data_IF_645995787399
#
_entry.id   IF_645995787399
#
_cell.length_a   1.000
_cell.length_b   1.000
_cell.length_c   1.000
_cell.angle_alpha   90.00
_cell.angle_beta   90.00
_cell.angle_gamma   90.00
#
_symmetry.space_group_name_H-M   'P 1'
#
loop_
_entity.id
_entity.type
_entity.pdbx_description
1 polymer ?
#
# COMPACT_ATOMS: atom_id res chain seq x y z
N UNK A 1 -4.63 -26.28 -19.86
CA UNK A 1 -3.39 -25.74 -19.41
C UNK A 1 -2.10 -26.05 -19.40
N UNK A 2 -1.35 -24.80 -19.63
CA UNK A 2 0.07 -25.17 -19.42
C UNK A 2 0.27 -26.48 -18.61
N UNK A 3 1.52 -27.41 -19.19
CA UNK A 3 1.94 -28.73 -18.19
C UNK A 3 2.38 -27.69 -17.00
N UNK A 4 3.37 -26.85 -16.79
CA UNK A 4 2.89 -25.97 -15.58
C UNK A 4 2.22 -25.92 -14.36
N UNK A 5 1.11 -25.94 -14.87
CA UNK A 5 -0.02 -25.42 -13.74
C UNK A 5 -0.61 -26.77 -13.18
N UNK A 6 -0.72 -28.13 -13.99
CA UNK A 6 -1.00 -29.04 -13.78
C UNK A 6 0.10 -29.62 -12.64
N UNK A 7 1.24 -29.61 -13.04
CA UNK A 7 2.62 -29.82 -12.10
C UNK A 7 2.64 -28.77 -10.62
N UNK A 8 2.37 -27.76 -11.00
CA UNK A 8 2.26 -26.41 -9.51
C UNK A 8 1.30 -27.16 -8.55
N UNK A 9 1.23 -28.18 -7.91
CA UNK A 9 0.02 -27.59 -6.62
C UNK A 9 0.61 -28.36 -5.75
N UNK A 10 1.01 -29.30 -5.51
CA UNK A 10 1.45 -30.07 -4.29
C UNK A 10 2.02 -29.41 -2.98
N UNK A 11 2.99 -28.92 -3.68
CA UNK A 11 4.32 -28.54 -2.68
C UNK A 11 4.45 -26.79 -2.00
N UNK A 12 3.03 -26.12 -2.63
CA UNK A 12 2.93 -24.35 -2.05
C UNK A 12 1.31 -24.84 -1.18
N UNK A 13 1.33 -24.47 0.07
CA UNK A 13 0.30 -23.82 0.45
C UNK A 13 -1.08 -23.50 -0.16
N UNK A 14 -2.05 -24.01 -0.05
CA UNK A 14 -3.22 -23.35 -0.70
C UNK A 14 -3.82 -21.64 -0.43
N UNK A 15 -3.17 -20.88 -0.20
CA UNK A 15 -3.70 -19.54 0.83
C UNK A 15 -3.75 -18.41 -0.75
N UNK A 16 -3.70 -19.02 -1.50
CA UNK A 16 -4.25 -17.57 -2.63
C UNK A 16 -5.27 -18.71 -3.78
N UNK A 17 -6.13 -17.84 -3.90
CA UNK A 17 -6.92 -18.14 -5.50
C UNK A 17 -6.32 -17.51 -6.49
N UNK A 18 -4.97 -18.49 -6.90
CA UNK A 18 -4.33 -18.19 -8.12
C UNK A 18 -5.64 -18.49 -9.47
N UNK A 19 -5.12 -17.20 -10.70
CA UNK A 19 -5.41 -17.39 -11.76
C UNK A 19 -4.48 -18.30 -12.39
N UNK A 20 -5.19 -19.01 -13.79
CA UNK A 20 -4.61 -19.69 -14.52
C UNK A 20 -3.49 -19.42 -15.41
N UNK A 21 -2.68 -18.30 -14.67
CA UNK A 21 -1.52 -17.66 -15.38
C UNK A 21 -0.28 -17.99 -14.88
N UNK A 22 0.79 -18.12 -15.34
CA UNK A 22 2.29 -18.67 -15.23
C UNK A 22 2.92 -17.67 -15.76
N UNK A 23 3.17 -16.09 -15.41
CA UNK A 23 4.63 -15.58 -15.19
C UNK A 23 5.87 -15.73 -16.05
N UNK A 24 5.87 -15.29 -17.37
CA UNK A 24 7.54 -15.65 -17.42
C UNK A 24 8.55 -14.52 -17.30
N UNK A 25 7.91 -13.20 -18.02
CA UNK A 25 8.95 -11.98 -17.52
C UNK A 25 7.72 -10.96 -17.87
N UNK A 26 8.73 -9.59 -18.02
CA UNK A 26 7.96 -8.58 -17.82
C UNK A 26 8.77 -7.39 -19.08
N UNK A 27 8.04 -6.18 -18.69
CA UNK A 27 8.83 -4.91 -19.59
C UNK A 27 7.57 -3.64 -19.42
N UNK A 28 8.12 -2.77 -18.78
CA UNK A 28 7.31 -1.64 -18.59
C UNK A 28 6.12 -1.71 -17.61
N UNK A 29 4.99 -1.51 -18.38
CA UNK A 29 3.70 -1.99 -17.77
C UNK A 29 2.96 -3.43 -18.75
N UNK A 30 3.82 -4.60 -19.23
CA UNK A 30 3.33 -5.10 -19.87
C UNK A 30 4.57 -6.89 -18.90
N UNK A 31 3.53 -7.94 -18.87
CA UNK A 31 3.49 -8.76 -17.92
C UNK A 31 2.97 -9.81 -19.52
N UNK A 32 4.21 -11.24 -19.72
CA UNK A 32 4.49 -12.62 -20.68
C UNK A 32 4.14 -13.64 -19.49
N UNK A 33 3.63 -14.41 -19.95
CA UNK A 33 2.98 -15.63 -19.72
C UNK A 33 3.83 -17.21 -20.58
N UNK A 34 4.19 -17.98 -19.65
CA UNK A 34 5.04 -18.87 -19.99
C UNK A 34 4.73 -19.40 -21.43
N UNK A 35 3.26 -19.34 -22.37
CA UNK A 35 2.83 -19.35 -23.70
C UNK A 35 2.89 -18.40 -24.20
N UNK A 36 3.64 -16.99 -23.93
CA UNK A 36 4.08 -15.63 -24.75
C UNK A 36 2.77 -15.00 -24.81
N UNK A 37 1.38 -15.46 -24.26
CA UNK A 37 0.44 -14.49 -24.09
C UNK A 37 0.65 -12.99 -23.24
N UNK A 38 0.58 -11.77 -23.79
CA UNK A 38 0.87 -10.64 -23.43
C UNK A 38 -0.11 -10.30 -22.55
N UNK A 39 0.07 -9.69 -21.16
CA UNK A 39 -0.91 -8.57 -20.44
C UNK A 39 -0.72 -7.08 -20.44
N UNK A 40 -1.42 -6.16 -20.17
CA UNK A 40 -1.34 -4.64 -19.37
C UNK A 40 -1.64 -5.27 -18.08
N UNK A 41 -0.56 -4.41 -17.24
CA UNK A 41 -0.48 -4.83 -15.74
C UNK A 41 -0.82 -3.68 -15.15
N UNK A 42 -2.18 -3.72 -14.99
CA UNK A 42 -3.10 -2.59 -14.28
C UNK A 42 -3.32 -2.84 -12.59
N UNK A 43 -2.00 -3.88 -11.93
CA UNK A 43 -1.89 -4.25 -11.03
C UNK A 43 -1.06 -4.28 -10.36
N UNK A 44 0.07 -3.67 -10.76
CA UNK A 44 1.64 -3.47 -10.57
C UNK A 44 2.25 -4.04 -9.27
N UNK A 45 1.76 -5.91 -9.43
CA UNK A 45 1.85 -6.50 -8.46
C UNK A 45 1.47 -5.80 -6.90
N UNK A 46 0.00 -5.38 -7.03
CA UNK A 46 -0.44 -4.90 -5.79
C UNK A 46 0.22 -3.21 -5.14
N UNK A 47 0.63 -2.31 -6.32
CA UNK A 47 0.90 -1.33 -6.21
C UNK A 47 2.54 -1.46 -5.85
N UNK A 48 3.22 -2.57 -5.65
CA UNK A 48 4.97 -2.51 -5.79
C UNK A 48 5.67 -2.27 -6.75
N UNK A 49 5.16 -2.35 -8.26
CA UNK A 49 5.85 -2.31 -9.23
C UNK A 49 5.84 -0.79 -9.85
N UNK A 50 6.56 0.03 -8.68
CA UNK A 50 6.56 1.77 -9.45
C UNK A 50 6.90 1.87 -10.58
N UNK A 51 8.48 1.01 -10.96
CA UNK A 51 8.61 1.79 -11.92
C UNK A 51 8.43 0.92 -13.09
N UNK A 52 7.58 -0.30 -12.97
CA UNK A 52 7.54 -1.24 -13.91
C UNK A 52 8.12 -2.46 -13.86
N UNK A 53 8.14 -3.11 -14.96
CA UNK A 53 8.77 -4.42 -15.08
C UNK A 53 10.35 -3.67 -15.60
N UNK A 54 11.54 -4.77 -15.41
CA UNK A 54 12.61 -4.65 -15.95
C UNK A 54 12.93 -3.82 -16.38
N UNK A 55 12.77 -2.54 -15.13
CA UNK A 55 13.47 -0.63 -15.62
C UNK A 55 14.69 -0.90 -15.77
N UNK A 56 15.12 -0.42 -17.39
CA UNK A 56 16.59 -0.03 -17.91
C UNK A 56 17.74 0.66 -16.89
N UNK A 57 17.38 1.18 -15.83
CA UNK A 57 18.26 2.25 -14.79
C UNK A 57 18.68 1.32 -13.27
N UNK A 58 17.23 0.74 -13.18
CA UNK A 58 16.61 -0.57 -11.85
C UNK A 58 17.40 -1.55 -11.82
N UNK A 59 17.18 -1.61 -12.83
CA UNK A 59 18.07 -3.61 -13.15
C UNK A 59 19.32 -3.17 -13.21
N UNK A 60 20.63 -2.52 -14.04
CA UNK A 60 21.60 -2.53 -13.41
C UNK A 60 22.17 -1.92 -12.60
N UNK A 61 21.97 -1.12 -11.77
CA UNK A 61 22.13 -0.72 -10.48
C UNK A 61 22.11 -1.47 -9.45
N UNK A 62 21.07 -2.60 -9.76
CA UNK A 62 20.90 -3.80 -8.76
C UNK A 62 21.89 -4.66 -9.40
N UNK A 63 22.19 -5.20 -10.46
CA UNK A 63 23.11 -6.18 -10.76
C UNK A 63 24.29 -5.51 -10.05
N UNK A 64 25.17 -4.47 -10.40
CA UNK A 64 26.32 -3.53 -9.44
C UNK A 64 26.23 -3.87 -8.47
N UNK A 65 25.05 -4.06 -7.83
CA UNK A 65 25.12 -3.92 -6.07
C UNK A 65 25.20 -5.49 -5.71
N UNK A 66 24.89 -6.79 -6.66
CA UNK A 66 24.48 -8.07 -6.57
C UNK A 66 25.92 -8.65 -6.52
N UNK A 67 27.05 -7.82 -7.54
CA UNK A 67 28.19 -7.91 -7.66
C UNK A 67 29.08 -7.27 -6.58
N UNK A 68 28.63 -6.58 -5.51
CA UNK A 68 29.71 -6.37 -4.39
C UNK A 68 28.91 -6.88 -3.22
N UNK A 69 27.86 -6.65 -2.75
CA UNK A 69 27.46 -7.06 -1.44
C UNK A 69 25.88 -7.48 -1.58
N UNK A 70 25.27 -8.34 -1.10
CA UNK A 70 24.18 -8.41 -0.70
C UNK A 70 23.39 -8.63 0.03
N UNK A 71 23.80 -8.79 1.32
CA UNK A 71 23.43 -8.61 2.91
C UNK A 71 24.47 -8.44 3.45
N UNK A 72 24.60 -7.46 4.61
CA UNK A 72 25.24 -7.66 5.61
C UNK A 72 24.16 -7.29 6.81
N UNK A 73 24.43 -7.53 8.11
CA UNK A 73 23.90 -7.02 9.38
C UNK A 73 23.96 -5.66 10.08
N UNK A 74 23.35 -5.45 10.43
CA UNK A 74 22.82 -3.77 11.03
C UNK A 74 24.22 -3.60 12.42
N UNK A 75 25.28 -4.33 12.76
CA UNK A 75 26.13 -4.25 13.51
C UNK A 75 27.03 -3.33 12.86
N UNK A 76 26.61 -3.23 11.02
CA UNK A 76 27.71 -2.29 10.25
C UNK A 76 27.15 -1.19 9.87
N UNK A 77 27.65 -0.09 9.78
CA UNK A 77 27.30 1.16 8.62
C UNK A 77 27.12 0.13 7.47
N UNK A 78 26.22 0.71 6.46
CA UNK A 78 25.30 0.52 5.12
C UNK A 78 25.20 2.03 4.71
N UNK A 79 26.27 2.54 3.69
CA UNK A 79 25.96 3.34 3.07
C UNK A 79 24.70 4.22 2.15
N UNK A 80 24.32 2.95 1.30
CA UNK A 80 22.68 3.56 0.98
C UNK A 80 21.99 3.61 2.14
N UNK A 81 21.99 3.02 3.03
CA UNK A 81 20.93 2.90 4.12
C UNK A 81 20.59 4.66 4.48
N UNK A 82 22.20 5.40 4.98
CA UNK A 82 22.26 6.88 5.68
C UNK A 82 21.78 7.29 4.58
N UNK A 83 21.96 6.73 2.85
CA UNK A 83 21.27 8.29 1.88
C UNK A 83 20.09 7.98 1.76
N UNK A 84 19.53 6.38 1.58
CA UNK A 84 17.86 6.44 1.87
C UNK A 84 17.38 6.71 2.93
N UNK A 85 17.50 7.04 3.79
CA UNK A 85 17.26 7.69 4.86
C UNK A 85 16.98 9.22 5.12
N UNK A 86 18.70 9.65 4.86
CA UNK A 86 17.99 11.12 4.72
C UNK A 86 17.80 11.76 3.06
N UNK A 87 17.08 10.87 2.42
CA UNK A 87 16.06 11.18 1.03
C UNK A 87 14.74 11.09 1.79
N UNK A 88 14.52 10.01 2.09
CA UNK A 88 13.05 9.75 3.14
C UNK A 88 12.88 11.02 3.94
N UNK A 89 13.94 11.18 4.99
CA UNK A 89 13.71 12.09 6.02
C UNK A 89 13.21 13.73 5.22
N UNK A 90 14.20 14.26 4.38
CA UNK A 90 13.84 15.14 3.13
C UNK A 90 12.52 15.24 2.50
N UNK A 91 12.52 14.35 1.92
CA UNK A 91 10.83 14.43 1.58
C UNK A 91 9.54 14.20 2.10
N UNK A 92 9.88 13.65 3.41
CA UNK A 92 8.84 13.60 4.42
C UNK A 92 8.96 14.66 5.70
N UNK A 93 10.00 15.61 5.56
CA UNK A 93 9.87 16.84 6.92
C UNK A 93 10.17 15.40 8.02
N UNK A 94 10.15 14.82 8.68
CA UNK A 94 9.88 14.14 9.30
C UNK A 94 11.95 13.79 9.81
N UNK A 95 11.80 12.90 10.98
CA UNK A 95 13.52 13.12 11.67
C UNK A 95 14.40 11.84 11.97
N UNK A 96 13.92 10.50 11.50
CA UNK A 96 14.39 9.33 11.12
C UNK A 96 14.23 8.10 10.65
N UNK A 97 14.49 7.15 10.14
CA UNK A 97 14.50 6.24 9.78
C UNK A 97 14.29 4.60 10.30
N UNK A 98 13.62 4.08 10.77
CA UNK A 98 13.74 2.40 10.52
C UNK A 98 13.44 1.19 9.44
N UNK A 99 14.75 0.83 9.00
CA UNK A 99 14.78 0.03 7.73
C UNK A 99 13.87 -1.84 8.40
N UNK A 100 13.19 -2.39 7.26
CA UNK A 100 12.69 -3.42 7.73
C UNK A 100 12.62 -3.96 6.01
N UNK A 101 11.64 -5.02 5.74
CA UNK A 101 11.59 -6.05 4.58
C UNK A 101 10.23 -5.86 3.81
N UNK A 102 8.85 -5.62 5.08
CA UNK A 102 8.16 -6.10 4.41
C UNK A 102 7.03 -4.92 4.92
N UNK A 103 5.98 -4.49 4.56
CA UNK A 103 5.05 -3.61 5.13
C UNK A 103 4.12 -4.23 6.53
N UNK A 104 4.21 -5.44 6.37
CA UNK A 104 4.12 -5.80 7.96
C UNK A 104 4.90 -5.56 8.77
N UNK A 105 6.40 -6.09 8.63
CA UNK A 105 7.04 -5.39 9.89
C UNK A 105 6.73 -4.14 10.05
N UNK A 106 6.68 -3.20 9.03
CA UNK A 106 6.31 -1.70 9.48
C UNK A 106 5.67 -1.29 10.12
N UNK A 107 4.33 -2.17 9.90
CA UNK A 107 3.66 -1.84 10.66
C UNK A 107 3.27 -2.59 12.31
N UNK A 108 4.15 -3.63 12.76
CA UNK A 108 4.25 -3.88 13.69
C UNK A 108 5.38 -2.78 14.43
N UNK A 109 6.49 -2.69 14.05
CA UNK A 109 7.33 -1.79 14.25
C UNK A 109 6.51 -0.75 14.61
N UNK A 110 5.53 0.22 13.95
CA UNK A 110 4.38 1.36 14.24
C UNK A 110 4.12 1.26 15.31
N UNK A 111 3.23 0.37 15.62
CA UNK A 111 2.51 -0.68 17.23
C UNK A 111 3.03 -0.47 17.77
N UNK A 112 4.66 -1.29 17.84
CA UNK A 112 5.50 -1.57 19.21
C UNK A 112 5.78 0.45 19.54
N UNK A 113 6.12 1.19 18.93
CA UNK A 113 6.46 2.83 18.99
C UNK A 113 5.36 3.23 19.52
N UNK A 114 4.19 3.22 19.39
CA UNK A 114 2.80 3.58 20.03
C UNK A 114 2.62 3.13 21.47
N UNK A 115 2.93 1.32 21.63
CA UNK A 115 3.03 0.88 22.98
C UNK A 115 4.12 1.36 23.76
N UNK A 116 5.28 1.68 23.35
CA UNK A 116 6.10 2.16 23.90
C UNK A 116 6.10 3.56 24.31
N UNK A 117 5.82 4.65 23.34
CA UNK A 117 5.25 6.11 23.41
C UNK A 117 4.26 5.74 25.02
N UNK A 118 3.51 4.88 24.84
CA UNK A 118 2.12 4.79 26.11
C UNK A 118 2.94 4.54 27.61
N UNK A 119 3.72 3.83 27.55
CA UNK A 119 4.30 3.12 28.56
C UNK A 119 5.40 4.08 29.14
N UNK A 120 5.90 4.92 28.09
CA UNK A 120 7.15 6.00 28.63
C UNK A 120 5.80 6.67 28.89
N UNK A 121 4.76 7.44 28.81
CA UNK A 121 3.37 8.10 30.00
C UNK A 121 3.54 7.85 30.97
N UNK A 122 3.23 6.33 31.14
CA UNK A 122 2.64 5.81 32.44
C UNK A 122 1.56 5.07 32.33
N UNK A 123 1.19 5.10 31.07
CA UNK A 123 0.06 4.58 30.86
C UNK A 123 -0.01 2.57 30.64
N UNK A 124 0.03 2.14 31.30
CA UNK A 124 -0.19 0.32 31.62
C UNK A 124 -0.44 -0.40 30.38
N UNK A 125 -1.31 0.27 30.13
CA UNK A 125 -2.35 -0.89 28.58
C UNK A 125 -2.45 0.36 27.45
N UNK A 126 -1.52 0.89 26.81
CA UNK A 126 -1.93 1.38 25.84
C UNK A 126 -2.69 0.98 24.91
N UNK A 127 -3.71 2.04 24.21
CA UNK A 127 -4.71 1.30 23.19
C UNK A 127 -4.60 2.48 22.10
N UNK A 128 -4.63 1.88 20.76
CA UNK A 128 -4.78 2.16 19.37
C UNK A 128 -5.63 2.22 18.97
N UNK A 129 -6.24 3.81 18.51
CA UNK A 129 -7.55 3.65 17.38
C UNK A 129 -7.30 3.22 16.27
N UNK A 130 -7.79 2.33 15.87
CA UNK A 130 -7.99 1.82 14.29
C UNK A 130 -9.12 1.99 13.59
N UNK A 131 -9.01 1.69 12.12
CA UNK A 131 -10.55 1.99 11.51
C UNK A 131 -11.50 0.47 10.80
N UNK A 132 -12.47 0.55 10.52
CA UNK A 132 -13.38 -0.23 10.20
C UNK A 132 -12.83 -0.36 8.84
N UNK A 133 -12.70 -1.76 8.10
CA UNK A 133 -12.44 -1.84 6.70
C UNK A 133 -10.36 -1.82 6.55
N UNK A 134 -9.47 -1.28 7.33
CA UNK A 134 -8.56 -1.37 7.23
C UNK A 134 -7.73 -2.55 7.04
N UNK A 135 -6.50 -2.18 6.53
CA UNK A 135 -5.50 -3.42 5.92
C UNK A 135 -4.48 -3.30 6.56
N UNK A 136 -3.79 -3.98 7.65
CA UNK A 136 -2.09 -3.66 8.28
C UNK A 136 -1.27 -4.78 8.10
N UNK A 137 -1.61 -6.05 7.89
CA UNK A 137 -0.80 -7.02 7.64
C UNK A 137 -1.56 -8.21 8.04
N UNK A 138 -0.54 -8.96 8.15
CA UNK A 138 -0.95 -10.94 8.66
C UNK A 138 -0.17 -11.19 9.93
N UNK A 139 0.43 -10.88 10.38
CA UNK A 139 1.21 -11.36 11.89
C UNK A 139 -0.07 -10.68 12.81
N UNK A 140 -0.03 -11.41 13.82
CA UNK A 140 -1.57 -11.57 14.79
C UNK A 140 -1.26 -10.09 15.56
N UNK A 141 -0.50 -9.02 15.20
CA UNK A 141 -0.98 -8.15 15.64
C UNK A 141 -1.24 -6.98 14.89
N UNK A 142 -0.69 -7.02 13.73
CA UNK A 142 -1.08 -6.37 12.17
C UNK A 142 -2.63 -6.97 12.04
N UNK A 143 -2.81 -8.25 12.18
CA UNK A 143 -4.24 -9.23 11.69
C UNK A 143 -5.13 -8.62 12.98
N UNK A 144 -4.81 -7.71 14.18
CA UNK A 144 -6.00 -8.13 14.86
C UNK A 144 -6.41 -6.25 14.87
N UNK A 145 -4.75 -5.18 14.69
CA UNK A 145 -5.81 -4.20 13.80
C UNK A 145 -6.39 -3.61 12.92
N UNK A 146 -5.96 -5.00 11.92
CA UNK A 146 -7.07 -4.88 10.42
C UNK A 146 -8.82 -5.18 11.09
N UNK A 147 -9.09 -4.14 9.97
CA UNK A 147 -10.75 -3.92 9.40
C UNK A 147 -11.70 -5.22 9.37
N UNK A 148 -11.30 -6.15 8.88
CA UNK A 148 -11.78 -7.06 8.19
C UNK A 148 -11.70 -8.30 9.42
N UNK A 149 -13.09 -8.59 9.43
CA UNK A 149 -13.21 -9.93 10.26
C UNK A 149 -13.11 -10.86 10.05
N UNK A 150 -13.44 -11.52 8.67
CA UNK A 150 -13.40 -12.48 7.67
C UNK A 150 -11.95 -12.96 7.92
N UNK A 151 -10.77 -12.35 7.79
CA UNK A 151 -9.29 -12.89 7.75
C UNK A 151 -8.74 -12.65 9.18
N UNK A 152 -9.51 -12.40 10.28
CA UNK A 152 -9.37 -12.73 11.53
C UNK A 152 -10.14 -13.67 12.22
N UNK A 153 -11.01 -14.48 11.50
CA UNK A 153 -11.96 -16.22 11.65
C UNK A 153 -10.60 -17.00 11.72
N UNK A 154 -10.75 -17.84 13.27
CA UNK A 154 -9.55 -18.91 13.26
C UNK A 154 -8.52 -18.79 13.67
N UNK A 155 -8.14 -17.25 14.02
CA UNK A 155 -6.77 -16.85 14.16
C UNK A 155 -6.76 -16.33 15.97
N UNK A 156 -8.13 -16.25 16.52
CA UNK A 156 -8.17 -15.65 17.64
C UNK A 156 -7.26 -16.90 18.80
N UNK A 157 -7.21 -15.92 19.75
CA UNK A 157 -7.04 -14.96 20.95
C UNK A 157 -6.23 -13.89 19.74
N UNK A 158 -7.27 -12.30 19.66
CA UNK A 158 -6.12 -11.33 18.76
C UNK A 158 -5.87 -10.39 20.22
N UNK A 159 -5.13 -9.50 19.40
CA UNK A 159 -4.03 -8.42 20.55
C UNK A 159 -5.23 -7.35 21.00
N UNK A 160 -5.15 -7.72 22.52
CA UNK A 160 -6.17 -6.60 22.69
C UNK A 160 -4.91 -5.39 22.79
N UNK A 161 -6.11 -4.28 22.77
CA UNK A 161 -5.47 -3.00 22.88
C UNK A 161 -6.03 -1.81 21.33
N UNK A 162 -6.55 -2.49 21.09
CA UNK A 162 -7.60 -1.75 19.80
C UNK A 162 -8.88 -1.41 20.01
N UNK A 163 -9.41 0.21 19.75
CA UNK A 163 -10.29 0.87 19.61
C UNK A 163 -11.07 0.97 18.20
N UNK A 164 -11.79 0.33 17.65
CA UNK A 164 -12.09 0.26 16.13
C UNK A 164 -13.12 1.39 15.73
N UNK A 165 -13.29 2.24 15.36
CA UNK A 165 -14.40 3.14 14.53
C UNK A 165 -14.30 3.44 13.17
N UNK A 166 -15.27 4.21 12.87
CA UNK A 166 -15.58 4.00 11.51
C UNK A 166 -14.87 5.35 10.46
N UNK A 167 -14.70 4.85 9.23
CA UNK A 167 -14.11 6.03 8.64
C UNK A 167 -14.83 7.78 8.07
N UNK A 168 -14.08 8.68 8.04
CA UNK A 168 -14.88 9.29 8.16
C UNK A 168 -15.95 10.29 9.05
N UNK A 169 -16.03 9.56 10.49
CA UNK A 169 -16.44 9.91 11.30
C UNK A 169 -15.90 10.53 12.38
N UNK A 170 -15.64 11.84 12.48
CA UNK A 170 -14.80 12.14 13.71
C UNK A 170 -16.11 12.58 15.10
N UNK A 171 -16.76 12.42 14.63
CA UNK A 171 -17.42 12.33 16.18
C UNK A 171 -17.83 10.87 16.52
N UNK A 172 -17.84 10.08 16.04
CA UNK A 172 -17.94 8.48 16.38
C UNK A 172 -16.46 8.41 17.26
N UNK A 173 -14.72 8.41 16.54
CA UNK A 173 -13.66 8.72 17.07
C UNK A 173 -13.93 9.42 18.02
N UNK A 174 -14.44 11.00 18.53
CA UNK A 174 -14.41 11.57 19.63
C UNK A 174 -15.17 10.85 20.78
N UNK A 175 -16.10 10.00 20.46
CA UNK A 175 -17.33 9.32 21.00
C UNK A 175 -16.43 8.17 21.89
N UNK A 176 -16.07 7.40 20.86
CA UNK A 176 -15.02 6.44 21.10
C UNK A 176 -14.10 5.87 22.30
N UNK A 177 -13.36 7.43 22.29
CA UNK A 177 -11.82 8.16 23.30
C UNK A 177 -12.29 8.81 24.46
N UNK A 178 -13.64 8.97 24.02
CA UNK A 178 -14.12 10.47 25.48
C UNK A 178 -13.54 10.34 26.60
N UNK A 179 -13.76 9.07 27.29
CA UNK A 179 -13.53 8.50 28.95
C UNK A 179 -12.59 7.39 28.94
N UNK A 180 -11.61 7.17 27.51
CA UNK A 180 -10.47 6.15 27.16
C UNK A 180 -9.08 7.09 27.62
N UNK A 181 -8.59 7.13 28.76
CA UNK A 181 -7.54 7.55 28.62
C UNK A 181 -5.62 6.75 28.49
N UNK A 182 -5.91 5.77 27.92
CA UNK A 182 -5.52 4.99 27.81
C UNK A 182 -5.09 5.18 26.23
N UNK A 183 -5.30 5.86 25.26
CA UNK A 183 -5.34 6.06 23.75
C UNK A 183 -3.95 6.62 23.90
N UNK A 184 -3.63 5.84 23.08
CA UNK A 184 -2.22 6.78 22.65
C UNK A 184 -2.20 7.21 21.01
N UNK A 185 -2.54 6.65 20.13
CA UNK A 185 -2.20 6.83 19.13
C UNK A 185 -3.48 6.48 18.09
N UNK A 186 -3.88 7.17 16.99
CA UNK A 186 -4.34 6.92 16.03
C UNK A 186 -3.57 6.12 14.57
N UNK A 187 -4.17 5.20 13.79
CA UNK A 187 -3.37 4.17 12.81
C UNK A 187 -4.07 3.85 11.86
N UNK A 188 -3.88 4.51 10.47
CA UNK A 188 -5.00 4.50 9.47
C UNK A 188 -4.07 4.39 8.09
N UNK A 189 -4.90 4.12 7.07
CA UNK A 189 -4.36 3.95 5.87
C UNK A 189 -5.10 5.37 5.18
N UNK A 190 -4.55 6.34 4.56
CA UNK A 190 -4.98 7.76 3.61
C UNK A 190 -6.19 7.39 3.00
N UNK A 191 -5.98 5.54 1.87
CA UNK A 191 -6.83 5.65 1.38
C UNK A 191 -6.70 4.16 1.61
N UNK A 192 -7.90 3.92 2.16
CA UNK A 192 -7.87 1.99 2.38
C UNK A 192 -7.77 1.19 1.20
N UNK A 193 -6.71 0.30 0.89
CA UNK A 193 -6.58 -0.28 -0.64
C UNK A 193 -7.20 -1.60 -0.38
N UNK A 194 -7.43 -2.39 0.30
CA UNK A 194 -7.68 -3.43 0.42
C UNK A 194 -9.23 -3.92 1.20
N UNK A 195 -9.79 -2.35 1.75
CA UNK A 195 -11.26 -1.92 2.11
C UNK A 195 -11.96 -1.07 1.15
N UNK A 196 -11.37 -1.18 -0.39
CA UNK A 196 -12.14 -1.34 -1.41
C UNK A 196 -11.80 0.19 -1.80
N UNK A 197 -10.10 0.17 -1.85
CA UNK A 197 -10.20 1.87 -2.08
C UNK A 197 -10.74 2.81 -1.83
N UNK A 198 -11.43 3.08 -0.33
CA UNK A 198 -11.88 4.05 0.26
C UNK A 198 -11.13 5.19 0.75
N UNK A 199 -11.03 6.61 0.22
CA UNK A 199 -10.29 7.79 0.56
C UNK A 199 -10.84 8.51 1.87
N UNK A 200 -9.87 8.47 2.79
CA UNK A 200 -10.47 9.65 3.69
C UNK A 200 -10.80 10.82 3.36
N UNK A 201 -11.00 11.47 3.38
CA UNK A 201 -11.64 13.19 3.63
C UNK A 201 -10.59 13.95 4.01
N UNK A 202 -10.18 14.96 3.22
CA UNK A 202 -9.10 15.90 3.49
C UNK A 202 -9.52 16.78 4.88
N UNK A 203 -10.38 16.66 5.23
CA UNK A 203 -11.17 17.50 6.17
C UNK A 203 -10.94 16.75 7.53
N UNK A 204 -11.48 15.06 7.32
CA UNK A 204 -11.83 14.49 8.35
C UNK A 204 -10.45 13.79 8.73
N UNK A 205 -9.12 13.97 7.74
CA UNK A 205 -7.27 14.04 7.99
C UNK A 205 -6.77 14.82 9.01
N UNK A 206 -7.88 16.26 8.64
CA UNK A 206 -7.27 17.42 9.62
C UNK A 206 -7.84 17.37 11.33
N UNK A 207 -9.15 17.31 11.12
CA UNK A 207 -9.67 16.80 12.24
C UNK A 207 -8.83 15.99 13.15
N UNK A 208 -8.52 14.39 12.54
CA UNK A 208 -7.76 13.99 13.24
C UNK A 208 -6.52 14.37 13.38
N UNK A 209 -5.72 14.78 12.66
CA UNK A 209 -4.52 15.59 13.22
C UNK A 209 -4.45 16.42 14.68
N UNK A 210 -5.71 17.95 14.71
CA UNK A 210 -5.88 18.66 15.44
C UNK A 210 -6.01 17.61 16.85
N UNK A 211 -6.81 16.67 16.61
CA UNK A 211 -7.66 16.03 18.08
C UNK A 211 -6.04 15.12 18.22
N UNK A 212 -5.25 14.68 17.67
CA UNK A 212 -4.17 13.78 17.86
C UNK A 212 -3.03 14.81 18.79
N UNK A 213 -2.93 16.30 17.98
CA UNK A 213 -2.29 17.74 18.59
C UNK A 213 -2.89 17.63 19.82
N UNK A 214 -4.18 18.06 20.26
CA UNK A 214 -4.84 18.16 21.60
C UNK A 214 -4.58 16.82 22.57
N UNK A 215 -4.72 15.82 22.39
CA UNK A 215 -4.93 14.93 23.33
C UNK A 215 -3.25 14.33 23.52
N UNK A 216 -2.46 14.89 22.65
CA UNK A 216 -0.75 14.41 22.57
C UNK A 216 -0.68 12.74 22.52
N UNK A 217 -2.03 12.74 21.28
CA UNK A 217 -1.24 10.87 20.76
C UNK A 217 -0.31 11.27 19.43
N UNK A 218 0.00 9.82 19.19
CA UNK A 218 0.79 9.97 17.69
C UNK A 218 -0.07 9.39 16.29
N UNK A 219 -0.23 10.04 15.64
CA UNK A 219 -0.99 10.60 14.53
C UNK A 219 0.36 8.99 13.67
N UNK A 220 -0.35 7.78 13.59
CA UNK A 220 0.30 7.32 12.43
C UNK A 220 -0.68 6.65 11.55
N UNK A 221 -0.12 7.60 10.00
CA UNK A 221 -0.11 6.75 8.85
C UNK A 221 0.50 5.65 7.87
N UNK A 222 -0.57 4.75 7.71
CA UNK A 222 -0.05 3.44 7.09
C UNK A 222 -0.15 3.73 5.06
N UNK A 223 1.07 4.38 5.13
CA UNK A 223 1.61 4.96 3.50
C UNK A 223 2.17 3.63 2.79
N UNK A 224 2.03 2.34 3.05
CA UNK A 224 2.09 1.28 2.14
C UNK A 224 1.85 0.92 0.94
N UNK A 225 0.56 1.46 1.16
CA UNK A 225 0.11 1.13 -0.40
C UNK A 225 -0.09 2.72 -1.27
N UNK A 226 -0.48 3.65 -0.33
CA UNK A 226 -0.61 4.97 -1.24
C UNK A 226 0.14 5.73 -1.15
N UNK A 227 1.27 5.67 -0.48
CA UNK A 227 2.50 6.15 -0.34
C UNK A 227 3.52 5.92 -1.68
N UNK A 228 4.71 6.60 -1.62
CA UNK A 228 5.45 7.01 -2.61
C UNK A 228 5.00 6.91 -4.40
N UNK A 229 4.43 8.23 -4.29
CA UNK A 229 4.26 8.68 -5.31
C UNK A 229 2.62 8.30 -5.67
N UNK A 230 2.13 7.23 -5.47
CA UNK A 230 0.82 6.64 -6.20
C UNK A 230 -0.44 7.53 -6.24
N UNK A 231 -0.58 8.61 -5.25
CA UNK A 231 -1.58 9.33 -5.85
C UNK A 231 -1.20 10.71 -5.89
N UNK A 232 -0.12 10.99 -6.51
CA UNK A 232 0.73 11.69 -6.96
C UNK A 232 1.06 12.78 -5.89
N UNK A 233 1.54 12.50 -5.35
CA UNK A 233 2.15 13.23 -4.23
C UNK A 233 3.33 11.81 -3.55
N UNK A 234 4.22 12.17 -3.01
CA UNK A 234 5.03 11.39 -2.33
C UNK A 234 4.41 10.39 -1.17
N UNK A 235 4.02 11.05 -0.07
CA UNK A 235 2.95 10.37 0.63
C UNK A 235 1.66 11.06 0.11
N UNK A 236 0.84 9.95 0.60
CA UNK A 236 -1.09 10.60 0.06
C UNK A 236 -1.03 11.61 1.31
N UNK A 237 -0.77 11.46 2.24
CA UNK A 237 -1.31 12.86 3.71
C UNK A 237 -0.89 14.33 3.33
N UNK A 238 0.00 14.36 2.27
CA UNK A 238 0.44 15.48 1.93
C UNK A 238 -0.54 16.37 1.46
N UNK A 239 -1.69 15.66 0.66
CA UNK A 239 -2.96 16.44 0.08
C UNK A 239 -3.44 17.40 1.17
N UNK A 240 -3.87 16.40 2.14
CA UNK A 240 -4.44 17.20 3.65
C UNK A 240 -3.48 18.22 3.74
N UNK A 241 -2.21 18.26 3.60
CA UNK A 241 -1.44 19.68 4.37
C UNK A 241 -1.00 19.19 5.71
N UNK A 242 -0.63 17.91 6.06
CA UNK A 242 -0.52 17.20 7.63
C UNK A 242 0.84 16.54 7.56
N UNK A 243 1.15 16.04 9.08
CA UNK A 243 2.18 15.34 9.28
C UNK A 243 1.94 14.28 9.58
N UNK A 244 2.45 13.16 9.28
CA UNK A 244 2.27 12.12 10.69
C UNK A 244 3.72 12.22 11.35
N UNK A 245 3.36 11.73 12.66
CA UNK A 245 4.50 11.17 14.03
C UNK A 245 5.19 10.00 13.41
N UNK A 246 4.10 8.96 12.87
CA UNK A 246 4.88 7.44 12.39
C UNK A 246 4.19 6.92 11.29
N UNK A 247 4.88 7.10 9.75
CA UNK A 247 4.62 6.33 8.72
C UNK A 247 5.31 5.41 8.17
N UNK A 248 4.76 4.36 8.22
CA UNK A 248 4.77 2.99 7.37
C UNK A 248 5.16 3.15 6.26
N UNK A 249 5.99 2.56 5.97
CA UNK A 249 6.14 2.65 3.51
C UNK A 249 6.84 1.03 3.32
N UNK A 250 6.33 0.52 2.16
CA UNK A 250 6.80 -0.57 1.49
C UNK A 250 6.72 -0.48 0.36
N UNK A 251 6.23 -1.79 -0.62
CA UNK A 251 5.76 -1.87 -2.03
C UNK A 251 6.55 -0.78 -2.97
N UNK A 252 5.86 0.18 -3.04
CA UNK A 252 6.65 0.99 -3.91
C UNK A 252 7.99 1.35 -3.77
N UNK A 253 8.66 1.48 -2.46
CA UNK A 253 9.82 1.85 -2.13
C UNK A 253 11.10 1.27 -2.92
N UNK A 254 10.71 -0.01 -3.06
CA UNK A 254 12.31 -0.94 -3.60
C UNK A 254 11.35 -1.07 -5.52
N UNK A 255 9.86 -1.26 -5.90
CA UNK A 255 9.66 -1.26 -7.37
C UNK A 255 10.03 -2.95 -7.23
N UNK A 256 9.53 -3.39 -6.64
CA UNK A 256 9.32 -5.02 -6.31
C UNK A 256 10.80 -5.84 -5.75
N UNK A 257 11.80 -5.04 -5.58
CA UNK A 257 12.61 -5.35 -4.29
C UNK A 257 11.60 -5.37 -2.49
N UNK A 258 11.67 -6.57 -2.12
CA UNK A 258 10.89 -6.45 -0.45
C UNK A 258 12.09 -5.78 0.12
N UNK A 259 11.15 -4.26 0.26
CA UNK A 259 12.05 -3.13 1.57
C UNK A 259 10.84 -2.72 2.08
N UNK A 260 10.88 -2.06 3.43
CA UNK A 260 9.99 -1.59 4.41
C UNK A 260 10.93 -0.12 4.94
N UNK A 261 9.86 0.64 5.48
CA UNK A 261 10.36 1.88 6.58
C UNK A 261 9.80 2.18 7.22
N UNK A 262 9.88 2.64 8.43
CA UNK A 262 9.25 3.34 9.40
C UNK A 262 9.68 5.02 9.51
N UNK A 263 9.45 5.46 8.90
CA UNK A 263 9.80 7.15 8.86
C UNK A 263 9.05 7.79 10.32
N UNK A 264 9.94 8.07 11.72
CA UNK A 264 9.07 8.57 12.59
C UNK A 264 9.71 10.29 12.74
N UNK A 265 8.42 10.96 12.65
CA UNK A 265 8.73 12.46 13.46
C UNK A 265 9.16 12.97 14.64
N UNK A 266 9.32 13.94 15.18
CA UNK A 266 9.88 14.08 16.55
C UNK A 266 9.80 13.73 17.65
N UNK A 267 7.93 13.22 17.87
CA UNK A 267 7.41 13.24 18.94
C UNK A 267 7.60 11.02 18.85
N UNK A 268 8.26 10.89 17.89
CA UNK A 268 8.37 9.44 18.26
C UNK A 268 9.96 8.77 17.67
N UNK A 269 10.75 9.86 17.43
CA UNK A 269 12.11 9.10 16.56
C UNK A 269 13.28 8.95 18.07
N UNK A 270 12.57 8.99 18.96
CA UNK A 270 14.06 8.89 19.91
C UNK A 270 13.19 7.84 20.99
N UNK A 271 11.88 7.26 20.56
CA UNK A 271 11.14 6.38 21.50
C UNK A 271 11.70 4.98 21.40
N UNK A 272 12.78 4.60 20.73
CA UNK A 272 13.43 3.00 20.27
C UNK A 272 14.97 3.66 20.89
N UNK A 273 15.42 2.45 20.95
CA UNK A 273 16.49 2.99 22.04
C UNK A 273 17.08 1.47 21.33
N UNK A 274 18.59 1.03 21.28
CA UNK A 274 19.67 -0.30 20.99
C UNK A 274 18.82 -1.13 22.04
N UNK A 275 18.40 -2.37 21.31
CA UNK A 275 17.68 -3.31 22.13
C UNK A 275 16.51 -3.87 21.91
N UNK A 276 15.39 -2.33 21.64
CA UNK A 276 14.12 -2.49 21.56
C UNK A 276 13.57 -2.96 20.55
N UNK A 277 14.02 -3.16 19.36
CA UNK A 277 13.58 -3.50 17.89
C UNK A 277 14.53 -4.08 17.30
N UNK A 278 14.49 -4.85 16.51
CA UNK A 278 15.51 -5.02 14.90
C UNK A 278 14.86 -6.09 14.25
N UNK A 279 15.70 -6.28 12.88
CA UNK A 279 14.98 -7.40 12.31
C UNK A 279 16.54 -7.75 11.61
N UNK A 280 16.60 -9.26 10.77
CA UNK A 280 17.78 -9.57 10.35
C UNK A 280 18.02 -9.11 8.74
N UNK A 281 17.21 -8.78 7.59
CA UNK A 281 17.23 -8.24 6.61
C UNK A 281 17.03 -6.68 7.01
N UNK A 282 16.47 -5.99 7.11
CA UNK A 282 16.23 -4.87 7.26
C UNK A 282 17.44 -4.14 7.14
N UNK A 283 17.29 -3.12 6.18
CA UNK A 283 18.06 -2.43 5.56
C UNK A 283 19.96 -2.93 4.84
N UNK A 284 19.51 -4.32 4.36
CA UNK A 284 20.59 -4.74 3.43
C UNK A 284 21.01 -3.87 2.65
N UNK A 285 22.08 -3.92 2.23
CA UNK A 285 22.64 -3.45 0.81
C UNK A 285 21.87 -3.29 -0.78
N UNK A 286 21.37 -4.60 -0.78
CA UNK A 286 20.49 -4.60 -1.78
C UNK A 286 19.08 -3.70 -2.00
N UNK A 287 18.29 -4.06 -1.01
CA UNK A 287 17.09 -3.11 -0.69
C UNK A 287 17.06 -1.75 -0.57
N UNK A 288 18.44 -1.35 0.00
CA UNK A 288 18.52 -0.12 0.14
C UNK A 288 19.50 0.51 -1.15
N UNK A 289 19.63 0.21 -2.14
CA UNK A 289 20.23 0.17 -3.48
C UNK A 289 18.71 0.28 -4.12
N UNK A 290 17.93 -0.71 -4.24
CA UNK A 290 16.83 -0.65 -4.92
C UNK A 290 15.73 0.73 -4.70
N UNK A 291 15.93 0.84 -3.04
CA UNK A 291 15.10 2.21 -2.67
C UNK A 291 15.56 3.53 -2.81
N UNK A 292 17.23 3.76 -3.43
CA UNK A 292 17.80 4.85 -3.58
C UNK A 292 17.71 5.53 -5.11
N UNK A 293 17.38 4.07 -5.81
CA UNK A 293 17.27 4.11 -7.03
C UNK A 293 15.91 4.47 -7.93
N UNK A 294 14.89 3.59 -7.05
CA UNK A 294 13.84 3.80 -7.32
C UNK A 294 13.25 5.47 -7.23
N UNK A 295 13.65 6.15 -6.00
CA UNK A 295 13.31 7.60 -5.66
C UNK A 295 13.66 8.30 -6.85
N UNK A 296 15.50 8.22 -6.99
CA UNK A 296 16.25 8.68 -7.92
C UNK A 296 15.50 8.61 -9.44
N UNK A 297 14.84 7.82 -10.01
CA UNK A 297 14.39 7.57 -10.84
C UNK A 297 12.99 8.17 -11.06
N UNK A 298 12.29 8.10 -9.97
CA UNK A 298 10.69 8.63 -9.67
C UNK A 298 10.80 10.03 -10.00
N UNK A 299 11.84 10.95 -9.07
CA UNK A 299 12.56 12.56 -9.57
C UNK A 299 12.39 12.32 -10.90
N UNK A 300 13.57 11.97 -11.38
CA UNK A 300 14.73 12.10 -12.81
C UNK A 300 13.31 12.30 -14.07
N UNK A 301 12.20 11.38 -13.76
CA UNK A 301 11.25 11.13 -14.87
C UNK A 301 9.77 11.81 -14.55
N UNK A 302 9.57 12.32 -13.48
CA UNK A 302 8.47 13.34 -13.43
C UNK A 302 6.97 12.33 -12.47
N UNK A 303 7.74 11.28 -12.05
CA UNK A 303 6.58 9.61 -11.92
C UNK A 303 5.12 10.55 -11.02
N UNK A 304 5.36 11.43 -10.50
CA UNK A 304 4.46 11.98 -9.57
C UNK A 304 3.25 12.68 -10.16
N UNK A 305 3.85 13.85 -11.13
CA UNK A 305 3.18 13.90 -12.24
C UNK A 305 2.57 13.32 -13.01
N UNK A 306 3.41 12.22 -13.37
CA UNK A 306 2.66 11.53 -14.39
C UNK A 306 1.41 10.35 -13.49
N UNK A 307 1.56 10.16 -12.38
CA UNK A 307 0.96 9.57 -11.34
C UNK A 307 -0.68 10.39 -11.12
N UNK A 308 -0.55 11.85 -11.29
CA UNK A 308 -1.91 12.59 -11.64
C UNK A 308 -2.37 12.44 -12.27
N UNK A 309 -1.55 12.98 -13.79
CA UNK A 309 -2.04 13.42 -14.66
C UNK A 309 -2.55 11.79 -15.78
N UNK A 310 -1.96 10.96 -15.62
CA UNK A 310 -2.65 9.59 -15.92
C UNK A 310 -3.77 9.24 -15.32
N UNK A 311 -3.62 9.22 -14.03
CA UNK A 311 -5.22 9.12 -12.86
C UNK A 311 -6.09 9.64 -13.22
N UNK A 312 -5.61 11.19 -13.35
CA UNK A 312 -7.32 12.12 -13.00
C UNK A 312 -8.08 11.46 -14.97
N UNK A 313 -6.62 11.34 -15.84
CA UNK A 313 -7.58 10.87 -17.15
C UNK A 313 -7.73 9.65 -17.22
N UNK A 314 -7.33 8.66 -16.75
CA UNK A 314 -8.37 7.23 -16.26
C UNK A 314 -9.81 7.40 -16.13
N UNK A 315 -9.80 8.25 -14.62
CA UNK A 315 -10.70 8.39 -13.70
C UNK A 315 -11.93 9.02 -14.65
N UNK A 316 -11.53 9.96 -15.50
CA UNK A 316 -12.40 11.12 -16.19
C UNK A 316 -13.16 9.52 -17.18
N UNK A 317 -11.98 9.08 -18.07
CA UNK A 317 -12.61 8.30 -18.98
C UNK A 317 -14.04 7.26 -18.47
N UNK A 318 -13.49 6.58 -17.22
CA UNK A 318 -14.08 5.63 -16.48
C UNK A 318 -16.03 6.58 -16.52
N UNK A 319 -15.42 7.82 -15.90
CA UNK A 319 -16.98 8.39 -14.97
C UNK A 319 -17.69 8.64 -16.35
N UNK A 320 -17.06 8.95 -17.30
CA UNK A 320 -18.05 9.46 -18.25
C UNK A 320 -18.60 8.51 -19.41
N UNK A 321 -17.96 7.29 -19.18
CA UNK A 321 -18.42 5.78 -19.90
C UNK A 321 -19.29 5.11 -19.23
N UNK A 322 -19.24 5.18 -17.63
CA UNK A 322 -20.12 4.80 -16.84
C UNK A 322 -21.31 5.43 -16.17
N UNK A 323 -21.60 6.36 -16.65
CA UNK A 323 -22.00 7.60 -15.95
C UNK A 323 -23.54 7.16 -16.33
N UNK A 324 -24.40 7.43 -14.86
CA UNK A 324 -25.30 6.61 -15.62
C UNK A 324 -26.14 4.83 -15.27
N UNK A 325 -24.91 4.23 -15.46
CA UNK A 325 -25.35 3.02 -15.71
C UNK A 325 -25.92 2.60 -14.61
N UNK A 326 -26.74 1.69 -14.44
CA UNK A 326 -27.48 0.79 -13.15
C UNK A 326 -26.23 -0.52 -12.95
N UNK A 327 -26.01 -0.06 -11.57
CA UNK A 327 -25.38 -1.11 -11.10
C UNK A 327 -23.66 -0.44 -10.85
N UNK A 328 -23.45 0.04 -11.43
CA UNK A 328 -22.29 1.15 -10.83
C UNK A 328 -22.88 1.92 -9.55
N UNK A 329 -21.54 1.63 -8.88
CA UNK A 329 -22.18 2.90 -7.54
C UNK A 329 -20.84 3.72 -7.10
N UNK A 330 -19.80 4.21 -7.45
CA UNK A 330 -18.99 5.00 -7.58
C UNK A 330 -17.84 4.69 -8.42
N UNK A 331 -17.23 5.60 -8.89
CA UNK A 331 -15.85 5.53 -9.31
C UNK A 331 -15.10 6.76 -7.96
N UNK A 332 -13.64 6.04 -7.40
CA UNK A 332 -13.11 6.84 -6.12
C UNK A 332 -11.60 6.41 -6.55
N UNK A 333 -11.00 7.24 -5.99
CA UNK A 333 -9.16 7.42 -5.54
C UNK A 333 -8.71 8.51 -6.22
N UNK A 334 -7.79 7.85 -6.31
CA UNK A 334 -6.75 9.13 -6.33
C UNK A 334 -5.51 8.87 -7.13
N UNK A 335 -4.74 10.00 -7.86
CA UNK A 335 -3.83 9.27 -9.15
C UNK A 335 -4.21 8.27 -9.71
N UNK A 336 -2.87 7.46 -10.16
CA UNK A 336 -2.82 5.52 -9.97
C UNK A 336 -3.20 4.84 -8.62
N UNK A 337 -4.22 5.65 -8.36
CA UNK A 337 -5.12 4.16 -7.05
C UNK A 337 -6.64 4.18 -7.06
N UNK A 338 -7.05 3.78 -8.50
CA UNK A 338 -8.72 3.81 -8.50
C UNK A 338 -9.31 2.33 -7.88
N UNK A 339 -10.63 3.09 -8.04
CA UNK A 339 -11.67 2.29 -7.58
C UNK A 339 -12.99 2.23 -8.31
N UNK A 340 -13.85 1.03 -9.06
CA UNK A 340 -15.02 1.24 -9.53
C UNK A 340 -15.91 0.00 -8.80
N UNK A 341 -16.81 1.10 -8.18
CA UNK A 341 -17.62 0.21 -7.04
C UNK A 341 -18.74 -0.70 -7.69
N UNK A 342 -19.27 -1.79 -7.87
CA UNK A 342 -20.52 -2.23 -8.24
C UNK A 342 -21.22 -2.47 -7.08
N UNK A 343 -22.57 -2.93 -7.69
CA UNK A 343 -23.48 -2.57 -6.40
C UNK A 343 -23.61 -3.96 -6.19
N UNK A 344 -22.66 -4.86 -6.46
CA UNK A 344 -22.64 -6.84 -6.32
C UNK A 344 -21.28 -7.06 -6.33
N UNK A 345 -21.13 -8.17 -5.94
CA UNK A 345 -19.92 -9.12 -6.24
C UNK A 345 -19.67 -9.27 -7.67
N UNK A 346 -17.85 -8.60 -7.73
CA UNK A 346 -17.79 -8.80 -9.10
C UNK A 346 -16.81 -9.72 -9.48
N UNK A 347 -15.90 -10.23 -8.34
CA UNK A 347 -14.97 -11.38 -8.28
C UNK A 347 -14.37 -11.99 -10.02
N UNK A 348 -15.83 -12.39 -10.51
CA UNK A 348 -15.37 -13.44 -11.90
C UNK A 348 -14.64 -12.07 -12.85
N UNK A 349 -15.04 -11.02 -12.70
CA UNK A 349 -14.30 -9.84 -13.76
C UNK A 349 -12.45 -9.97 -13.73
N UNK A 350 -12.42 -10.30 -12.57
CA UNK A 350 -10.00 -10.21 -12.51
C UNK A 350 -10.44 -12.13 -13.72
N UNK A 351 -11.33 -13.03 -13.46
CA UNK A 351 -10.92 -13.82 -14.99
C UNK A 351 -11.13 -13.13 -16.15
N UNK A 352 -12.14 -12.56 -16.32
CA UNK A 352 -12.38 -12.20 -17.73
C UNK A 352 -11.87 -11.38 -18.60
N UNK A 353 -11.01 -10.51 -17.52
CA UNK A 353 -9.90 -9.17 -17.28
C UNK A 353 -8.70 -9.88 -18.28
N UNK A 354 -8.36 -11.16 -17.27
CA UNK A 354 -6.85 -11.94 -17.53
C UNK A 354 -7.00 -12.48 -18.65
N UNK A 355 -8.55 -12.97 -19.36
CA UNK A 355 -8.57 -13.91 -20.57
C UNK A 355 -8.55 -12.42 -21.61
N UNK A 356 -8.78 -11.50 -21.33
CA UNK A 356 -9.28 -10.18 -22.35
C UNK A 356 -7.14 -9.51 -22.49
N UNK A 357 -6.55 -9.93 -21.46
CA UNK A 357 -4.98 -9.36 -21.77
C UNK A 357 -5.04 -8.17 -20.55
N UNK A 358 -6.00 -8.46 -19.81
CA UNK A 358 -5.91 -7.22 -18.75
C UNK A 358 -5.64 -7.74 -17.12
N UNK A 359 -4.55 -7.25 -16.77
CA UNK A 359 -4.27 -7.81 -15.04
C UNK A 359 -4.87 -6.68 -14.08
N UNK A 360 -5.82 -6.88 -13.52
CA UNK A 360 -6.90 -5.95 -12.40
C UNK A 360 -7.48 -6.84 -11.25
N UNK A 361 -7.19 -6.30 -9.85
CA UNK A 361 -7.87 -7.15 -8.80
C UNK A 361 -9.29 -6.44 -8.59
N UNK A 362 -10.01 -7.36 -7.65
CA UNK A 362 -11.67 -7.12 -7.00
C UNK A 362 -11.33 -7.27 -5.66
N UNK A 363 -11.30 -6.47 -5.39
CA UNK A 363 -11.60 -6.40 -3.51
C UNK A 363 -12.63 -5.69 -3.02
N UNK A 364 -12.59 -5.93 -1.70
CA UNK A 364 -13.90 -5.86 -0.73
C UNK A 364 -14.91 -6.49 -1.37
N UNK A 365 -14.70 -7.64 -2.23
CA UNK A 365 -16.07 -8.32 -2.71
C UNK A 365 -16.79 -7.16 -4.54
N UNK A 366 -16.79 -6.51 -4.66
CA UNK A 366 -17.31 -5.42 -5.02
C UNK A 366 -17.01 -4.27 -6.18
N UNK A 367 -15.39 -4.42 -5.61
CA UNK A 367 -14.65 -2.65 -6.11
C UNK A 367 -13.42 -3.40 -7.20
N UNK A 368 -13.61 -2.97 -8.21
CA UNK A 368 -12.37 -3.13 -8.87
C UNK A 368 -11.30 -2.54 -8.79
N UNK A 369 -9.89 -3.08 -8.28
CA UNK A 369 -9.25 -2.30 -8.24
C UNK A 369 -7.65 -2.07 -9.28
N UNK A 370 -7.42 -0.67 -9.44
CA UNK A 370 -6.27 -0.56 -10.39
C UNK A 370 -5.28 0.10 -9.04
N UNK A 371 -4.03 -0.51 -9.80
CA UNK A 371 -2.97 0.13 -9.12
C UNK A 371 -1.62 0.03 -9.89
N UNK A 372 -1.73 0.45 -11.00
CA UNK A 372 -0.59 0.13 -12.12
C UNK A 372 0.74 0.52 -11.71
N UNK A 373 1.69 0.23 -12.65
CA UNK A 373 2.79 1.23 -12.45
C UNK A 373 2.65 2.67 -12.64
N UNK A 374 3.59 3.30 -11.57
CA UNK A 374 3.44 4.78 -12.30
C UNK A 374 4.20 5.41 -13.85
N UNK A 375 4.71 4.97 -14.18
CA UNK A 375 5.30 5.12 -15.58
C UNK A 375 4.08 4.79 -16.91
N UNK A 376 2.61 4.30 -16.27
CA UNK A 376 1.95 4.09 -16.94
C UNK A 376 1.46 4.87 -17.70
N UNK A 377 1.48 5.03 -19.45
CA UNK A 377 1.20 6.35 -20.56
C UNK A 377 -0.20 6.52 -20.34
N UNK A 378 -0.48 7.55 -21.20
CA UNK A 378 -1.98 8.01 -21.25
C UNK A 378 -2.45 6.91 -22.41
N UNK A 379 -1.85 6.37 -23.54
CA UNK A 379 -2.13 5.21 -24.26
C UNK A 379 -2.46 3.52 -23.68
N UNK A 380 -1.53 3.52 -22.89
CA UNK A 380 -1.74 2.00 -21.89
C UNK A 380 -2.70 2.70 -20.96
N UNK A 381 -3.16 3.47 -20.20
CA UNK A 381 -4.40 4.27 -19.71
C UNK A 381 -5.61 4.10 -20.37
N UNK A 382 -5.44 4.43 -21.57
CA UNK A 382 -6.68 4.16 -22.98
C UNK A 382 -6.88 2.80 -22.66
N UNK A 383 -5.96 2.33 -23.41
CA UNK A 383 -6.19 0.54 -23.35
C UNK A 383 -7.06 -0.04 -21.98
N UNK A 384 -6.39 0.25 -20.97
CA UNK A 384 -7.05 -0.50 -19.72
C UNK A 384 -8.34 -0.38 -19.90
N UNK A 385 -8.53 1.06 -20.16
CA UNK A 385 -10.87 1.78 -20.12
C UNK A 385 -10.98 0.92 -21.48
N UNK A 386 -10.71 0.68 -22.51
CA UNK A 386 -11.08 -0.24 -23.66
C UNK A 386 -10.80 -1.49 -23.39
N UNK A 387 -10.36 -2.51 -22.66
CA UNK A 387 -10.67 -3.64 -22.47
C UNK A 387 -10.96 -3.74 -20.96
N UNK A 388 -11.72 -2.77 -20.49
CA UNK A 388 -12.30 -3.02 -18.60
C UNK A 388 -13.96 -2.32 -18.95
N UNK A 389 -14.07 -1.38 -19.94
CA UNK A 389 -15.41 -0.89 -19.74
C UNK A 389 -16.48 -2.05 -20.77
N UNK A 390 -15.88 -2.55 -21.49
CA UNK A 390 -16.97 -3.92 -22.20
C UNK A 390 -17.33 -4.93 -21.71
N UNK A 391 -15.99 -5.09 -20.94
CA UNK A 391 -16.71 -6.89 -19.44
C UNK A 391 -17.45 -6.06 -18.39
N UNK A 392 -17.27 -4.75 -18.01
CA UNK A 392 -18.13 -4.57 -16.82
C UNK A 392 -19.85 -4.39 -17.66
N UNK A 393 -19.81 -3.66 -19.08
CA UNK A 393 -20.95 -3.78 -19.21
C UNK A 393 -21.85 -5.26 -19.70
N UNK A 394 -20.71 -6.15 -19.90
CA UNK A 394 -20.99 -7.60 -20.09
C UNK A 394 -21.37 -7.99 -18.85
N UNK A 395 -21.12 -8.27 -17.98
CA UNK A 395 -21.16 -7.95 -16.19
C UNK A 395 -22.19 -7.71 -15.99
N UNK A 396 -22.99 -6.67 -16.16
CA UNK A 396 -23.87 -5.61 -15.61
C UNK A 396 -25.39 -6.58 -16.19
N UNK A 397 -25.29 -6.31 -17.84
CA UNK A 397 -26.08 -6.92 -18.09
C UNK A 397 -26.54 -8.72 -18.12
N UNK A 398 -25.72 -9.35 -18.05
CA UNK A 398 -25.89 -11.03 -17.09
C UNK A 398 -26.48 -10.81 -16.25
N UNK A 399 -26.79 -9.73 -15.52
CA UNK A 399 -27.26 -10.06 -14.02
C UNK A 399 -28.79 -8.92 -13.72
N UNK A 400 -29.13 -8.31 -15.09
CA UNK A 400 -30.44 -7.57 -15.22
C UNK A 400 -31.29 -8.71 -16.00
#
# INVERSE_FOLDING_TARGET
MPAFIEASSPHTMNTYGRLPIAISHGQGCRLWDVNGKMYLDALGGIAVNTLGHNHPELVPALQDQLSKIIHSCNYYHVPNQEKLAAKLVELSGMTNVFFCSTGLEANEAALKLARKFGHNKGIEKPEIVVYEKAFHGRSIATLSATGNKKIQEGFGPLVEGFVRVPVNDIAALKKATANNPNVVAVFFETIQGEGGVNPMHIDYLRDVRALCDEKDWLMMIDEVQCGMGRTGKWFAHQWAGIKADVMPLAKGLGSGVPIAAVVAGPKAAHIFQPGNHGTTFGGNPLAMRAGVETIRIMEKDGLLENATRVGDHLKSRLENDLSGIKGIKEIRGQGLMLGVELDQPCSALTLRAAEAGLLISVTADSVIRMVPPLIMTLAEADEVADILLPLIHAFLAEQS
#
